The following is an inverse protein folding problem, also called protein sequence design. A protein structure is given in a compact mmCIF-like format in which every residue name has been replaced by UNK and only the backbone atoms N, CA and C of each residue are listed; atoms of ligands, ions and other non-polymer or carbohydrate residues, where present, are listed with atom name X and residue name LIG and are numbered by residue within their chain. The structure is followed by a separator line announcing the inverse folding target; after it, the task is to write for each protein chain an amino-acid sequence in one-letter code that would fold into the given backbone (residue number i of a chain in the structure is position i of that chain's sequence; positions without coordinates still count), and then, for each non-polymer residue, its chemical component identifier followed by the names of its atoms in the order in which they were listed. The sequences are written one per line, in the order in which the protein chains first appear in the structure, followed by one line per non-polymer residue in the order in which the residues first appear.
data_IF_157141844341
#
_entry.id   IF_157141844341
#
_cell.length_a   1.000
_cell.length_b   1.000
_cell.length_c   1.000
_cell.angle_alpha   90.00
_cell.angle_beta   90.00
_cell.angle_gamma   90.00
#
_symmetry.space_group_name_H-M   'P 1'
#
loop_
_entity.id
_entity.type
_entity.pdbx_description
1 polymer ?
#
# COMPACT_ATOMS: atom_id res chain seq x y z
N UNK A 1 -30.49 25.86 57.91
CA UNK A 1 -30.54 27.57 57.36
C UNK A 1 -29.48 27.38 57.43
N UNK A 2 -28.63 27.21 56.15
CA UNK A 2 -27.63 28.26 55.86
C UNK A 2 -27.52 28.09 54.08
N UNK A 3 -27.16 29.29 53.63
CA UNK A 3 -27.47 29.49 52.34
C UNK A 3 -26.03 29.33 51.15
N UNK A 4 -25.87 28.53 51.22
CA UNK A 4 -24.31 28.17 49.76
C UNK A 4 -24.60 28.95 48.58
N UNK A 5 -23.56 30.09 48.14
CA UNK A 5 -23.71 30.57 47.14
C UNK A 5 -22.73 29.56 45.97
N UNK A 6 -23.08 30.38 44.78
CA UNK A 6 -22.62 29.44 43.19
C UNK A 6 -21.40 29.72 42.86
N UNK A 7 -20.30 28.29 42.99
CA UNK A 7 -19.09 28.75 42.29
C UNK A 7 -19.26 29.39 40.87
N UNK A 8 -18.39 30.09 40.95
CA UNK A 8 -18.07 30.66 38.96
C UNK A 8 -17.43 29.83 38.59
N UNK A 9 -18.08 29.34 37.14
CA UNK A 9 -17.21 28.57 36.39
C UNK A 9 -16.47 29.78 35.30
N UNK A 10 -14.73 29.60 35.16
CA UNK A 10 -13.98 29.86 34.85
C UNK A 10 -14.22 29.19 33.72
N UNK A 11 -14.27 30.00 32.58
CA UNK A 11 -14.01 29.83 30.86
C UNK A 11 -12.32 29.65 30.89
N UNK A 12 -11.75 28.54 29.77
CA UNK A 12 -11.00 28.83 29.79
C UNK A 12 -10.63 29.28 28.30
N UNK A 13 -9.59 30.67 27.95
CA UNK A 13 -9.41 31.22 26.95
C UNK A 13 -8.93 30.41 25.57
N UNK A 14 -9.63 30.33 24.92
CA UNK A 14 -9.26 29.91 23.21
C UNK A 14 -7.47 30.54 22.93
N UNK A 15 -7.02 30.08 22.88
CA UNK A 15 -5.55 30.33 22.18
C UNK A 15 -5.76 29.23 20.68
N UNK A 16 -5.98 30.59 20.18
CA UNK A 16 -5.90 30.13 18.62
C UNK A 16 -4.19 30.11 18.24
N UNK A 17 -3.42 29.66 18.28
CA UNK A 17 -2.18 29.46 17.35
C UNK A 17 -2.00 28.71 16.52
N UNK A 18 -2.05 30.12 15.53
CA UNK A 18 -1.88 29.95 14.24
C UNK A 18 -0.46 29.81 13.60
N UNK A 19 -0.60 28.54 13.36
CA UNK A 19 0.55 27.83 12.39
C UNK A 19 1.00 28.23 10.72
N UNK A 20 1.78 29.42 11.28
CA UNK A 20 2.44 29.89 10.08
C UNK A 20 3.06 28.61 9.24
N UNK A 21 2.56 28.33 7.49
CA UNK A 21 3.12 26.89 7.30
C UNK A 21 3.93 28.26 5.92
N UNK A 22 5.31 28.19 6.11
CA UNK A 22 6.50 28.54 5.67
C UNK A 22 6.66 27.73 4.17
N UNK A 23 6.00 28.40 3.01
CA UNK A 23 5.91 27.91 1.46
C UNK A 23 7.39 28.35 1.32
N UNK A 24 8.32 27.21 1.07
CA UNK A 24 9.68 27.26 0.62
C UNK A 24 8.98 26.72 -1.17
N UNK A 25 9.00 28.22 -1.97
CA UNK A 25 9.79 28.11 -3.36
C UNK A 25 10.78 27.33 -3.82
N UNK A 26 10.65 26.58 -4.35
CA UNK A 26 11.76 26.19 -4.96
C UNK A 26 12.37 26.77 -6.32
N UNK A 27 13.27 27.52 -6.11
CA UNK A 27 14.27 28.26 -7.23
C UNK A 27 14.85 27.53 -8.58
N UNK A 28 13.83 28.61 -9.07
CA UNK A 28 14.46 27.88 -10.85
C UNK A 28 15.80 28.17 -11.15
N UNK A 29 16.30 27.21 -10.95
CA UNK A 29 17.82 27.17 -11.53
C UNK A 29 17.34 26.88 -13.12
N UNK A 30 17.11 27.80 -14.35
CA UNK A 30 17.35 28.10 -15.56
C UNK A 30 18.72 27.69 -15.84
N UNK A 31 19.71 26.31 -16.49
CA UNK A 31 20.57 25.96 -17.43
C UNK A 31 20.34 26.03 -18.36
N UNK A 32 19.90 26.62 -19.51
CA UNK A 32 20.41 26.53 -20.81
C UNK A 32 21.49 26.55 -21.24
N UNK A 33 21.97 24.93 -21.37
CA UNK A 33 22.95 24.99 -22.31
C UNK A 33 22.12 24.53 -23.82
N UNK A 34 22.31 25.35 -24.78
CA UNK A 34 22.56 25.36 -25.77
C UNK A 34 23.36 24.11 -26.73
N UNK A 35 23.08 23.12 -27.49
CA UNK A 35 23.84 22.43 -28.24
C UNK A 35 23.24 22.97 -29.79
N UNK A 36 23.49 23.66 -30.26
CA UNK A 36 23.87 23.84 -31.99
C UNK A 36 24.39 22.53 -32.45
N UNK A 37 23.45 22.13 -33.02
CA UNK A 37 24.11 20.73 -33.97
C UNK A 37 23.95 20.99 -35.50
N UNK A 38 25.00 21.40 -35.63
CA UNK A 38 25.04 21.69 -37.70
C UNK A 38 23.69 20.83 -38.12
N UNK A 39 22.81 21.55 -39.48
CA UNK A 39 22.16 21.07 -40.26
C UNK A 39 23.09 21.19 -41.57
N UNK A 40 23.32 20.39 -41.89
CA UNK A 40 24.46 19.69 -43.00
C UNK A 40 23.07 19.71 -44.33
N UNK A 41 23.04 20.91 -44.71
CA UNK A 41 21.84 20.77 -45.95
C UNK A 41 23.09 20.78 -47.10
N UNK A 42 23.04 18.92 -47.64
CA UNK A 42 23.48 18.77 -49.01
C UNK A 42 22.29 18.38 -49.69
N UNK A 43 21.98 19.80 -50.91
CA UNK A 43 21.24 19.68 -51.98
C UNK A 43 21.56 19.79 -52.93
N UNK A 44 21.96 18.41 -54.01
CA UNK A 44 21.93 18.12 -55.23
C UNK A 44 22.06 16.57 -55.80
N UNK A 45 21.04 16.43 -56.51
CA UNK A 45 21.22 16.03 -57.45
C UNK A 45 19.99 15.25 -57.93
N UNK A 46 19.72 16.47 -59.46
CA UNK A 46 18.61 15.85 -60.17
C UNK A 46 19.13 14.42 -60.68
N UNK A 47 18.77 13.00 -60.17
CA UNK A 47 18.50 11.67 -61.50
C UNK A 47 17.21 11.52 -61.26
N UNK A 48 17.23 11.33 -62.72
CA UNK A 48 15.75 10.68 -63.03
C UNK A 48 15.74 9.40 -63.12
N UNK A 49 14.90 8.31 -61.95
CA UNK A 49 14.56 7.20 -62.20
C UNK A 49 13.34 7.15 -61.19
N UNK A 50 12.33 6.99 -61.74
CA UNK A 50 11.23 6.80 -61.18
C UNK A 50 10.81 4.96 -61.35
N UNK A 51 11.33 3.97 -60.56
CA UNK A 51 11.00 2.85 -60.52
C UNK A 51 11.85 2.59 -59.58
N UNK A 52 11.45 2.55 -57.83
CA UNK A 52 11.61 1.92 -56.87
C UNK A 52 11.87 2.77 -55.41
N UNK A 53 10.78 4.21 -55.29
CA UNK A 53 10.92 4.67 -53.84
C UNK A 53 9.95 4.39 -53.37
N UNK A 54 9.15 3.12 -53.94
CA UNK A 54 8.14 2.22 -53.21
C UNK A 54 8.99 1.22 -52.21
N UNK A 55 9.93 0.45 -52.59
CA UNK A 55 10.59 -0.56 -52.26
C UNK A 55 11.30 -0.48 -51.06
N UNK A 56 12.51 0.97 -51.61
CA UNK A 56 13.59 1.44 -50.26
C UNK A 56 12.83 1.74 -49.40
N UNK A 57 11.82 2.94 -49.31
CA UNK A 57 11.21 3.15 -48.13
C UNK A 57 10.59 1.76 -47.48
N UNK A 58 10.18 0.62 -47.81
CA UNK A 58 9.32 -0.10 -46.82
C UNK A 58 10.34 -1.01 -46.50
N UNK A 59 11.48 -1.11 -47.51
CA UNK A 59 12.69 -1.65 -46.59
C UNK A 59 13.55 -1.12 -45.59
N UNK A 60 13.49 0.29 -45.54
CA UNK A 60 14.26 1.15 -44.66
C UNK A 60 13.08 1.50 -43.59
N UNK A 61 12.01 1.17 -43.53
CA UNK A 61 10.88 1.11 -43.00
C UNK A 61 10.91 -0.40 -41.79
N UNK A 62 11.05 -0.65 -42.40
CA UNK A 62 10.94 -2.28 -41.85
C UNK A 62 12.71 -3.06 -41.34
N UNK A 63 13.90 -2.44 -42.00
CA UNK A 63 15.02 -2.44 -41.19
C UNK A 63 15.00 -1.48 -39.40
N UNK A 64 14.07 -0.17 -39.91
CA UNK A 64 14.13 0.89 -38.70
C UNK A 64 12.80 0.02 -37.31
N UNK A 65 12.51 -0.85 -38.37
CA UNK A 65 11.43 -1.65 -36.97
C UNK A 65 11.95 -2.68 -36.44
N UNK A 66 13.12 -3.62 -36.90
CA UNK A 66 13.49 -4.77 -36.52
C UNK A 66 14.62 -4.01 -35.60
N UNK A 67 15.35 -3.30 -35.91
CA UNK A 67 16.78 -2.41 -34.98
C UNK A 67 15.86 -1.78 -33.88
N UNK A 68 14.68 -1.32 -33.86
CA UNK A 68 13.58 -1.27 -32.51
C UNK A 68 13.50 -1.98 -31.74
N UNK A 69 12.99 -3.29 -32.16
CA UNK A 69 12.71 -4.46 -31.46
C UNK A 69 13.70 -4.73 -31.10
N UNK A 70 14.63 -5.01 -32.11
CA UNK A 70 16.01 -5.53 -30.69
C UNK A 70 16.46 -4.80 -29.92
N UNK A 71 16.39 -3.25 -30.21
CA UNK A 71 16.95 -2.66 -29.53
C UNK A 71 15.85 -2.95 -27.68
N UNK A 72 14.55 -2.93 -27.87
CA UNK A 72 13.82 -2.89 -26.61
C UNK A 72 14.20 -4.48 -26.10
N UNK A 73 14.18 -5.36 -26.90
CA UNK A 73 14.49 -6.58 -26.28
C UNK A 73 15.44 -6.63 -25.46
N UNK A 74 16.59 -6.19 -26.16
CA UNK A 74 17.97 -6.08 -25.13
C UNK A 74 18.25 -5.18 -24.21
N UNK A 75 17.26 -4.53 -23.59
CA UNK A 75 17.17 -3.24 -22.90
C UNK A 75 15.99 -4.27 -22.04
N UNK A 76 15.23 -5.18 -22.28
CA UNK A 76 14.48 -5.65 -21.52
C UNK A 76 15.43 -6.74 -20.76
N UNK A 77 16.24 -7.56 -21.38
CA UNK A 77 17.10 -8.53 -21.07
C UNK A 77 17.88 -7.90 -20.18
N UNK A 78 18.45 -6.72 -19.89
CA UNK A 78 19.20 -5.71 -19.66
C UNK A 78 18.24 -5.79 -18.08
N UNK A 79 17.50 -5.53 -18.23
CA UNK A 79 16.50 -5.20 -16.76
C UNK A 79 16.43 -6.78 -15.92
N UNK A 80 16.12 -7.69 -17.16
CA UNK A 80 16.01 -8.77 -16.45
C UNK A 80 17.36 -9.45 -15.85
N UNK A 81 18.44 -9.33 -16.16
CA UNK A 81 19.53 -9.49 -15.63
C UNK A 81 19.97 -8.85 -14.63
N UNK A 82 19.50 -7.71 -14.47
CA UNK A 82 20.13 -6.80 -13.49
C UNK A 82 18.79 -7.44 -12.41
N UNK A 83 17.85 -7.47 -12.11
CA UNK A 83 16.82 -7.47 -11.32
C UNK A 83 17.36 -9.43 -11.14
N UNK A 84 17.60 -10.23 -11.67
CA UNK A 84 18.45 -11.31 -11.10
C UNK A 84 19.18 -11.28 -10.47
N UNK A 85 20.55 -10.56 -10.47
CA UNK A 85 21.64 -10.05 -9.92
C UNK A 85 21.21 -9.83 -8.30
N UNK A 86 20.43 -8.69 -8.71
CA UNK A 86 20.21 -8.01 -7.54
C UNK A 86 18.98 -8.74 -6.48
N UNK A 87 18.33 -9.38 -7.21
CA UNK A 87 18.12 -10.91 -6.40
C UNK A 87 18.66 -12.09 -5.76
N UNK A 88 20.02 -12.57 -6.82
CA UNK A 88 20.98 -12.90 -5.85
C UNK A 88 21.58 -12.33 -4.96
N UNK A 89 22.55 -10.90 -4.99
CA UNK A 89 22.76 -10.27 -4.25
C UNK A 89 21.74 -10.37 -2.66
N UNK A 90 20.78 -10.15 -2.44
CA UNK A 90 19.65 -10.08 -1.66
C UNK A 90 19.44 -11.00 -1.04
N UNK A 91 19.56 -12.55 -1.83
CA UNK A 91 19.63 -13.72 -1.12
C UNK A 91 20.61 -14.18 -0.42
N UNK A 92 22.10 -13.90 -0.81
CA UNK A 92 23.24 -13.82 -0.30
C UNK A 92 23.56 -13.28 0.74
N UNK A 93 22.94 -12.08 1.00
CA UNK A 93 22.65 -11.15 2.05
C UNK A 93 22.11 -11.52 3.01
N UNK A 94 20.84 -12.95 3.69
CA UNK A 94 20.41 -13.05 4.53
C UNK A 94 21.07 -14.31 5.17
N UNK A 95 21.06 -14.27 6.17
CA UNK A 95 21.38 -15.37 7.17
C UNK A 95 20.27 -16.85 6.83
N UNK A 96 21.10 -18.07 7.48
CA UNK A 96 19.71 -19.32 6.92
C UNK A 96 18.04 -19.09 7.97
N UNK A 97 18.51 -18.26 8.88
CA UNK A 97 17.53 -18.51 10.23
C UNK A 97 16.56 -17.04 9.62
N UNK A 98 17.06 -16.31 9.03
CA UNK A 98 16.23 -14.78 8.13
C UNK A 98 15.95 -15.27 7.17
N UNK A 99 15.97 -16.29 5.95
CA UNK A 99 15.69 -16.43 4.78
C UNK A 99 14.67 -18.12 5.09
N UNK A 100 14.60 -18.52 6.44
CA UNK A 100 13.17 -19.48 6.46
C UNK A 100 12.41 -18.66 7.48
N UNK A 101 12.55 -17.47 7.90
CA UNK A 101 11.28 -16.88 8.21
C UNK A 101 10.52 -16.25 7.09
N UNK A 102 11.21 -15.32 6.41
CA UNK A 102 10.81 -15.49 5.14
C UNK A 102 10.10 -16.23 4.61
N UNK A 103 10.22 -17.42 3.61
CA UNK A 103 9.71 -18.22 3.21
C UNK A 103 8.55 -18.78 4.05
N UNK A 104 8.85 -18.79 5.42
CA UNK A 104 7.68 -19.09 6.18
C UNK A 104 6.63 -18.29 5.93
N UNK A 105 6.83 -17.01 6.19
CA UNK A 105 5.79 -15.44 5.94
C UNK A 105 5.38 -16.18 4.12
N UNK A 106 6.24 -15.56 3.30
CA UNK A 106 5.39 -15.79 1.77
C UNK A 106 4.75 -17.31 1.71
N UNK A 107 4.85 -18.27 2.62
CA UNK A 107 3.94 -19.41 2.14
C UNK A 107 2.75 -19.43 3.29
N UNK A 108 2.50 -18.48 3.70
CA UNK A 108 1.27 -18.44 4.81
C UNK A 108 0.62 -18.94 4.04
N UNK A 109 -0.69 -19.60 4.52
CA UNK A 109 -2.02 -19.81 3.54
C UNK A 109 -2.75 -18.96 3.47
N UNK A 110 -3.74 -18.76 2.83
CA UNK A 110 -4.70 -17.09 2.44
C UNK A 110 -5.72 -17.83 4.12
N UNK A 111 -6.36 -16.56 5.04
CA UNK A 111 -7.35 -16.91 6.13
C UNK A 111 -8.59 -17.60 4.87
N UNK A 112 -9.25 -18.70 6.01
CA UNK A 112 -10.34 -19.26 5.37
C UNK A 112 -11.53 -18.31 5.65
N UNK A 113 -12.40 -18.18 4.81
CA UNK A 113 -13.69 -17.45 4.84
C UNK A 113 -14.52 -17.78 5.55
N UNK A 114 -14.77 -17.09 6.85
CA UNK A 114 -16.19 -17.45 7.63
C UNK A 114 -17.00 -18.04 7.26
N UNK A 115 -18.01 -19.01 7.27
CA UNK A 115 -19.31 -19.13 6.67
C UNK A 115 -20.35 -18.12 7.11
N UNK A 116 -20.31 -17.32 7.99
CA UNK A 116 -21.18 -16.11 8.27
C UNK A 116 -21.01 -14.99 7.65
N UNK A 117 -19.71 -14.89 6.46
CA UNK A 117 -18.98 -13.31 6.09
C UNK A 117 -20.41 -12.89 5.15
N UNK A 118 -21.23 -13.25 4.37
CA UNK A 118 -21.97 -12.94 3.95
C UNK A 118 -23.60 -13.10 4.28
N UNK A 119 -23.56 -13.07 5.60
CA UNK A 119 -24.68 -12.31 6.14
C UNK A 119 -25.18 -11.23 6.77
N UNK A 120 -26.28 -10.78 6.53
CA UNK A 120 -26.24 -9.30 7.41
C UNK A 120 -27.10 -9.15 8.83
N UNK A 121 -26.25 -9.83 9.69
CA UNK A 121 -26.10 -10.14 10.73
C UNK A 121 -25.12 -9.07 11.69
N UNK A 122 -25.48 -9.32 13.30
CA UNK A 122 -24.05 -9.04 13.63
C UNK A 122 -22.88 -9.93 13.87
N UNK A 123 -23.72 -11.00 13.59
CA UNK A 123 -22.45 -12.60 13.72
C UNK A 123 -21.84 -12.24 12.36
N UNK A 124 -22.53 -12.04 11.10
CA UNK A 124 -21.84 -12.02 9.94
C UNK A 124 -20.83 -10.28 9.84
N UNK A 125 -21.53 -9.28 10.95
CA UNK A 125 -20.50 -8.31 10.85
C UNK A 125 -19.21 -8.80 11.60
N UNK A 126 -19.51 -9.58 13.15
CA UNK A 126 -18.47 -10.16 13.62
C UNK A 126 -17.37 -10.94 13.08
N UNK A 127 -18.04 -11.89 12.22
CA UNK A 127 -17.39 -12.30 11.22
C UNK A 127 -16.22 -11.81 10.24
N UNK A 128 -16.85 -10.99 9.95
CA UNK A 128 -16.03 -9.99 8.82
C UNK A 128 -14.42 -8.97 9.09
N UNK A 129 -15.17 -8.52 10.53
CA UNK A 129 -14.03 -7.81 11.33
C UNK A 129 -12.65 -8.91 11.72
N UNK A 130 -13.11 -10.22 12.10
CA UNK A 130 -12.06 -10.99 12.70
C UNK A 130 -11.67 -11.61 11.49
N UNK A 131 -12.16 -11.63 10.10
CA UNK A 131 -11.35 -12.11 8.94
C UNK A 131 -10.88 -10.92 8.58
N UNK A 132 -10.96 -9.85 8.71
CA UNK A 132 -10.22 -8.53 7.85
C UNK A 132 -9.05 -8.40 8.58
N UNK A 133 -8.61 -8.52 9.99
CA UNK A 133 -7.71 -8.72 10.73
C UNK A 133 -6.75 -9.81 10.23
N UNK A 134 -7.15 -10.87 9.72
CA UNK A 134 -6.52 -11.67 9.47
C UNK A 134 -6.18 -11.32 7.82
N UNK A 135 -6.97 -11.10 7.18
CA UNK A 135 -6.25 -10.64 6.14
C UNK A 135 -5.06 -9.49 6.30
N UNK A 136 -5.09 -8.76 7.37
CA UNK A 136 -4.31 -7.80 7.67
C UNK A 136 -3.06 -8.14 7.55
N UNK A 137 -2.95 -9.49 8.43
CA UNK A 137 -1.88 -10.21 8.85
C UNK A 137 -1.04 -10.13 7.61
N UNK A 138 -2.10 -11.37 7.02
CA UNK A 138 -1.70 -11.91 5.52
C UNK A 138 -1.09 -11.03 4.76
N UNK A 139 -1.93 -10.13 3.92
CA UNK A 139 -1.08 -9.07 3.09
C UNK A 139 -0.27 -8.42 3.68
N UNK A 140 0.61 -8.32 5.13
CA UNK A 140 2.06 -7.93 5.30
C UNK A 140 2.62 -9.35 5.36
N UNK A 141 2.58 -10.66 5.63
CA UNK A 141 3.75 -11.36 5.62
C UNK A 141 4.23 -12.05 4.21
N UNK A 142 2.70 -12.08 3.33
CA UNK A 142 2.67 -12.86 1.57
C UNK A 142 2.94 -11.38 0.63
N UNK A 143 2.26 -10.12 1.25
CA UNK A 143 1.98 -9.29 -0.41
C UNK A 143 0.32 -9.13 -1.10
N UNK A 144 0.00 -10.30 -0.65
CA UNK A 144 -1.27 -10.39 -1.36
C UNK A 144 -2.45 -9.68 -0.80
N UNK A 145 -2.61 -8.39 -1.58
CA UNK A 145 -3.66 -7.45 -0.66
C UNK A 145 -5.21 -7.72 -1.15
N UNK A 146 -5.35 -8.77 -2.12
CA UNK A 146 -6.63 -9.21 -3.31
C UNK A 146 -7.93 -9.00 -2.33
N UNK A 147 -7.99 -9.88 -1.31
CA UNK A 147 -9.40 -10.58 -0.25
C UNK A 147 -9.39 -9.01 0.48
N UNK A 148 -7.92 -8.53 1.00
CA UNK A 148 -8.36 -7.34 1.75
C UNK A 148 -8.63 -6.50 1.10
N UNK A 149 -8.50 -5.60 -0.08
CA UNK A 149 -8.93 -4.60 -0.56
C UNK A 149 -10.67 -5.02 -1.59
N UNK A 150 -10.92 -6.03 -1.47
CA UNK A 150 -12.21 -6.62 -1.62
C UNK A 150 -13.41 -6.03 -0.82
N UNK A 151 -12.96 -6.18 0.47
CA UNK A 151 -13.32 -5.79 1.96
C UNK A 151 -13.18 -4.26 2.52
N UNK A 152 -12.46 -3.94 1.46
CA UNK A 152 -12.58 -2.35 1.58
C UNK A 152 -12.77 -1.56 1.07
N UNK A 153 -13.90 0.01 1.81
CA UNK A 153 -15.00 0.49 1.13
C UNK A 153 -13.52 1.81 0.63
N UNK A 154 -13.84 1.86 -0.62
CA UNK A 154 -13.32 3.15 -1.54
C UNK A 154 -12.38 4.23 -0.17
N UNK A 155 -13.53 4.86 0.42
CA UNK A 155 -13.17 5.98 1.59
C UNK A 155 -12.20 5.48 3.12
N UNK A 156 -12.05 4.56 2.82
CA UNK A 156 -11.20 3.41 3.88
C UNK A 156 -9.56 4.31 3.88
N UNK A 157 -9.53 4.79 4.62
CA UNK A 157 -8.06 5.72 4.62
C UNK A 157 -6.80 4.71 5.81
N UNK A 158 -7.51 3.64 6.32
CA UNK A 158 -6.82 3.22 6.95
C UNK A 158 -6.50 1.64 6.11
N UNK A 159 -7.52 1.48 5.33
CA UNK A 159 -7.67 0.12 4.07
C UNK A 159 -6.52 0.41 3.09
N UNK A 160 -6.81 1.86 2.34
CA UNK A 160 -5.95 2.16 1.75
C UNK A 160 -4.42 2.22 1.53
N UNK A 161 -3.97 3.05 3.59
CA UNK A 161 -2.90 3.00 3.77
C UNK A 161 -1.85 1.79 4.11
N UNK A 162 -2.77 0.20 4.69
CA UNK A 162 -2.38 -0.60 4.92
C UNK A 162 -2.06 -1.43 3.43
N UNK A 163 -2.89 -1.28 2.74
CA UNK A 163 -2.52 -1.89 0.93
C UNK A 163 -1.06 -0.89 0.63
N UNK A 164 -1.05 0.22 0.47
CA UNK A 164 0.25 0.83 0.00
C UNK A 164 1.31 0.55 1.05
N UNK A 165 1.07 0.25 2.15
CA UNK A 165 2.13 -0.43 3.15
C UNK A 165 2.83 -1.67 3.08
N UNK A 166 1.94 -2.04 3.16
CA UNK A 166 1.82 -3.73 2.39
C UNK A 166 2.51 -4.16 1.19
N UNK A 167 1.93 -3.17 -0.09
CA UNK A 167 2.62 -3.10 -1.25
C UNK A 167 4.13 -2.67 -1.60
N UNK A 168 4.67 -1.90 -0.83
CA UNK A 168 5.73 -1.14 -0.53
C UNK A 168 6.71 -2.12 -0.24
N UNK A 169 6.41 -2.83 0.97
CA UNK A 169 7.06 -3.60 1.66
C UNK A 169 7.85 -4.43 0.97
N UNK A 170 6.37 -5.42 0.06
CA UNK A 170 6.96 -6.46 -0.61
C UNK A 170 7.84 -6.10 -2.00
N UNK A 171 7.15 -4.74 -2.34
CA UNK A 171 7.83 -4.31 -3.89
C UNK A 171 9.41 -3.79 -3.69
N UNK A 172 9.34 -3.95 -2.46
CA UNK A 172 11.38 -3.23 -1.90
C UNK A 172 11.92 -4.96 -1.79
N UNK A 173 11.14 -6.02 -2.23
CA UNK A 173 11.58 -7.14 -1.56
C UNK A 173 11.58 -7.36 -0.16
N UNK A 174 11.02 -6.67 0.25
CA UNK A 174 10.56 -7.56 2.29
C UNK A 174 9.43 -8.54 2.46
N UNK A 175 9.08 -8.37 3.52
CA UNK A 175 8.00 -8.96 4.20
C UNK A 175 7.93 -8.75 5.72
N UNK A 176 6.72 -9.44 6.36
CA UNK A 176 6.54 -9.25 7.53
C UNK A 176 7.03 -10.43 8.15
N UNK A 177 7.49 -10.89 8.90
CA UNK A 177 7.09 -11.96 10.45
C UNK A 177 6.12 -12.28 11.18
N UNK A 178 5.34 -13.62 10.87
CA UNK A 178 4.13 -13.89 11.39
C UNK A 178 4.31 -13.47 12.92
N UNK A 179 3.36 -13.00 13.65
CA UNK A 179 3.14 -12.40 14.50
C UNK A 179 1.42 -12.96 15.30
N UNK A 180 1.45 -12.67 16.84
CA UNK A 180 0.10 -13.31 16.71
C UNK A 180 -1.28 -12.26 17.14
N UNK A 181 -2.05 -12.18 16.95
CA UNK A 181 -3.11 -11.73 16.75
C UNK A 181 -4.22 -12.53 17.56
N UNK A 182 -4.93 -11.51 18.71
CA UNK A 182 -5.93 -12.09 19.47
C UNK A 182 -6.98 -11.37 19.46
N UNK A 183 -8.23 -11.32 18.78
CA UNK A 183 -9.50 -10.89 19.56
C UNK A 183 -9.93 -11.19 20.74
N UNK A 184 -9.70 -10.01 21.71
CA UNK A 184 -10.39 -10.83 23.56
C UNK A 184 -11.80 -10.75 23.30
N UNK A 185 -12.14 -9.65 22.98
CA UNK A 185 -13.64 -9.16 23.44
C UNK A 185 -14.23 -7.80 21.66
N UNK A 186 -15.68 -8.52 21.36
CA UNK A 186 -16.15 -7.65 20.07
C UNK A 186 -17.41 -7.27 20.29
N UNK A 187 -17.84 -6.39 20.50
CA UNK A 187 -19.24 -6.02 20.77
C UNK A 187 -19.27 -4.88 19.45
N UNK A 188 -20.59 -5.46 18.75
CA UNK A 188 -21.56 -4.47 17.55
C UNK A 188 -22.69 -3.76 18.30
N UNK A 189 -22.32 -2.18 17.84
CA UNK A 189 -23.41 -1.56 17.78
C UNK A 189 -24.12 -1.31 15.90
N UNK A 190 -25.49 -1.52 16.17
CA UNK A 190 -26.30 -1.46 14.82
C UNK A 190 -25.76 0.74 15.37
N UNK A 191 -25.99 0.70 13.71
CA UNK A 191 -26.05 2.13 13.04
C UNK A 191 -27.10 2.80 13.50
N UNK A 192 -26.92 4.05 13.38
CA UNK A 192 -28.04 4.93 14.04
C UNK A 192 -28.78 5.50 12.99
N UNK A 193 -29.83 6.29 13.40
CA UNK A 193 -30.53 7.15 12.09
C UNK A 193 -29.62 8.64 11.54
N UNK A 194 -29.55 7.85 10.28
CA UNK A 194 -28.47 8.96 9.27
C UNK A 194 -27.67 8.86 9.41
N UNK A 195 -26.94 7.53 9.84
CA UNK A 195 -25.60 6.83 9.38
C UNK A 195 -25.36 5.74 8.56
N UNK A 196 -24.78 5.43 7.92
CA UNK A 196 -24.22 4.53 6.90
C UNK A 196 -23.35 3.46 7.40
N UNK A 197 -23.18 3.56 8.50
CA UNK A 197 -22.09 1.93 9.37
C UNK A 197 -22.58 1.92 10.37
N UNK A 198 -22.70 0.30 10.69
CA UNK A 198 -22.69 0.01 12.09
C UNK A 198 -21.25 0.21 12.67
N UNK A 199 -20.98 0.01 14.02
CA UNK A 199 -19.70 0.39 14.96
C UNK A 199 -19.41 -1.03 15.49
N UNK A 200 -18.22 -1.86 15.27
CA UNK A 200 -17.65 -2.85 15.77
C UNK A 200 -16.43 -2.43 16.87
N UNK A 201 -16.74 -2.35 18.05
CA UNK A 201 -15.44 -2.14 18.92
C UNK A 201 -14.89 -3.65 19.23
N UNK A 202 -14.02 -3.79 18.77
CA UNK A 202 -12.54 -4.56 19.28
C UNK A 202 -11.58 -4.79 20.05
N UNK A 203 -11.28 -5.44 20.99
CA UNK A 203 -10.05 -5.62 22.26
C UNK A 203 -9.51 -6.24 21.43
N UNK A 204 -8.22 -6.30 21.17
CA UNK A 204 -7.33 -7.17 20.70
C UNK A 204 -5.55 -7.00 21.06
N UNK A 205 -4.95 -8.26 21.49
CA UNK A 205 -3.87 -8.20 21.78
C UNK A 205 -3.10 -8.20 20.36
N UNK A 206 -2.07 -7.36 20.21
CA UNK A 206 -1.23 -7.89 19.10
C UNK A 206 0.31 -7.74 19.75
N UNK A 207 1.10 -8.73 18.81
CA UNK A 207 2.40 -9.58 19.26
C UNK A 207 3.44 -8.66 18.17
N UNK A 208 4.75 -9.15 19.03
CA UNK A 208 5.52 -8.10 18.29
C UNK A 208 5.56 -8.61 16.58
N UNK A 209 5.60 -7.24 15.97
CA UNK A 209 5.40 -6.91 14.66
C UNK A 209 6.97 -6.89 14.03
N UNK A 210 7.72 -7.78 13.43
CA UNK A 210 8.90 -7.92 12.52
C UNK A 210 8.93 -7.19 11.78
N UNK A 211 9.12 -6.39 10.78
CA UNK A 211 9.18 -6.57 9.10
C UNK A 211 11.06 -6.07 8.51
N UNK A 212 11.19 -6.70 7.77
CA UNK A 212 12.07 -6.86 6.98
C UNK A 212 12.32 -6.25 5.85
N UNK A 213 12.22 -4.68 5.53
CA UNK A 213 12.25 -3.88 4.02
C UNK A 213 13.54 -3.69 3.12
N UNK A 214 13.54 -4.10 1.99
CA UNK A 214 14.78 -3.54 1.14
C UNK A 214 15.33 -5.44 1.24
N UNK A 215 14.42 -6.32 1.07
CA UNK A 215 14.76 -7.73 0.86
C UNK A 215 15.55 -8.06 2.41
N UNK A 216 15.27 -7.58 3.61
CA UNK A 216 15.56 -7.91 4.97
C UNK A 216 17.18 -7.14 5.10
N UNK A 217 17.57 -6.52 4.57
CA UNK A 217 18.94 -5.37 4.96
C UNK A 217 18.48 -4.36 5.92
N UNK A 218 17.16 -4.26 6.61
CA UNK A 218 16.67 -3.22 7.39
C UNK A 218 15.59 -4.18 8.40
N UNK A 219 15.58 -3.76 9.66
CA UNK A 219 14.79 -4.46 10.31
C UNK A 219 13.43 -3.00 11.06
N UNK A 220 12.20 -3.52 10.62
CA UNK A 220 11.51 -2.55 11.93
C UNK A 220 10.51 -3.53 12.72
N UNK A 221 10.84 -3.02 13.61
CA UNK A 221 10.11 -3.50 14.77
C UNK A 221 8.76 -2.40 15.27
N UNK A 222 7.25 -3.51 15.60
CA UNK A 222 6.27 -2.74 16.59
C UNK A 222 6.11 -3.47 17.59
N UNK A 223 6.32 -2.68 18.57
CA UNK A 223 5.49 -3.80 20.15
C UNK A 223 4.63 -4.32 20.33
N UNK A 224 4.71 -5.16 20.58
CA UNK A 224 3.39 -6.15 20.80
C UNK A 224 2.24 -4.98 22.11
N UNK A 225 1.34 -5.10 22.09
CA UNK A 225 0.25 -4.59 22.53
C UNK A 225 -0.53 -5.61 23.11
N UNK A 226 -1.40 -5.17 24.59
CA UNK A 226 -2.38 -6.02 25.00
C UNK A 226 -3.52 -4.87 25.10
N UNK A 227 -4.72 -5.59 24.95
CA UNK A 227 -6.09 -4.55 25.64
C UNK A 227 -6.13 -3.47 24.37
N UNK A 228 -5.46 -3.51 23.36
CA UNK A 228 -5.65 -2.28 22.21
C UNK A 228 -7.18 -2.55 21.92
N UNK A 229 -7.76 -1.04 21.86
CA UNK A 229 -9.10 -0.77 21.33
C UNK A 229 -9.12 -0.48 19.81
N UNK A 230 -9.91 -1.47 19.00
CA UNK A 230 -9.74 -1.05 17.45
C UNK A 230 -11.58 -0.62 17.28
N UNK A 231 -11.88 0.74 16.95
CA UNK A 231 -13.16 0.83 16.52
C UNK A 231 -13.43 1.04 14.64
N UNK A 232 -13.92 -0.32 14.13
CA UNK A 232 -14.37 -0.42 12.68
C UNK A 232 -15.68 0.02 12.61
N UNK A 233 -15.64 1.14 11.33
CA UNK A 233 -16.98 0.94 10.64
C UNK A 233 -17.13 0.19 9.47
N UNK A 234 -18.36 -0.61 10.03
CA UNK A 234 -18.78 -1.62 9.10
C UNK A 234 -20.02 -1.16 8.46
N UNK A 235 -20.10 -2.03 6.82
CA UNK A 235 -21.34 -1.80 6.13
C UNK A 235 -21.69 -3.06 4.89
N UNK A 236 -23.27 -3.38 5.44
CA UNK A 236 -23.03 -4.65 4.20
C UNK A 236 -23.93 -3.72 2.93
N UNK A 237 -23.26 -3.92 1.76
CA UNK A 237 -24.01 -3.95 0.92
C UNK A 237 -23.28 -4.62 -0.03
N UNK A 238 -24.34 -5.29 -1.11
CA UNK A 238 -23.98 -5.62 -2.59
C UNK A 238 -23.95 -7.33 -1.61
N UNK A 239 -24.58 -8.27 -0.78
CA UNK A 239 -24.30 -9.13 -0.26
C UNK A 239 -22.72 -9.67 0.43
N UNK A 240 -22.59 -8.64 0.83
CA UNK A 240 -20.88 -9.02 1.76
C UNK A 240 -20.58 -7.38 2.73
N UNK A 241 -19.65 -7.52 3.64
CA UNK A 241 -19.35 -6.56 4.47
C UNK A 241 -18.34 -6.10 4.01
N UNK A 242 -18.26 -4.37 4.27
CA UNK A 242 -17.26 -3.33 3.96
C UNK A 242 -17.01 -2.87 5.30
N UNK A 243 -15.55 -2.35 5.12
CA UNK A 243 -15.13 -2.06 6.40
C UNK A 243 -14.71 -0.11 6.10
N UNK A 244 -14.89 0.34 6.21
CA UNK A 244 -15.48 1.97 5.86
C UNK A 244 -14.12 2.63 6.81
N UNK A 245 -14.08 2.10 7.85
CA UNK A 245 -13.16 2.96 8.86
C UNK A 245 -12.74 1.98 10.09
N UNK A 246 -11.42 2.00 10.47
CA UNK A 246 -10.56 1.59 11.51
C UNK A 246 -10.07 2.48 12.07
N UNK A 247 -10.43 2.81 13.59
CA UNK A 247 -9.45 3.98 14.37
C UNK A 247 -8.88 2.85 15.82
N UNK A 248 -7.77 3.17 15.74
CA UNK A 248 -6.98 2.89 16.98
C UNK A 248 -6.68 3.76 18.11
N UNK A 249 -7.44 3.49 19.26
CA UNK A 249 -7.36 4.00 20.46
C UNK A 249 -5.60 3.88 20.87
N UNK A 250 -5.63 5.21 21.27
CA UNK A 250 -4.34 5.42 21.91
C UNK A 250 -4.43 5.17 23.51
N UNK A 251 -3.72 3.65 23.80
CA UNK A 251 -3.78 3.86 25.17
C UNK A 251 -2.88 4.78 25.75
N UNK A 252 -3.70 5.28 26.87
CA UNK A 252 -2.88 6.62 27.85
C UNK A 252 -1.92 6.12 28.38
#
# INVERSE_FOLDING_TARGET
LRSAAPVGMRRPASGSSQVTILERRPAAHSRRRGVAGLVAVCVLALGVAACSVKDAKAEASASASASASAAIARAEKGIADANASATASREAALTPELRAKRDAALAEPAPAKPPQLNEESAEGAAASVGYFLDLYRYAFMTGNTTEFAAMSDDRCKFCQSTINNATTLHNSGGWADRWEQTITDLTYYEKLDGYNYNRIKVIADHGEQISHPKGGTETNITEATQGQTLNFAVRYMNGRWLVGGVEVEKTQ
#
